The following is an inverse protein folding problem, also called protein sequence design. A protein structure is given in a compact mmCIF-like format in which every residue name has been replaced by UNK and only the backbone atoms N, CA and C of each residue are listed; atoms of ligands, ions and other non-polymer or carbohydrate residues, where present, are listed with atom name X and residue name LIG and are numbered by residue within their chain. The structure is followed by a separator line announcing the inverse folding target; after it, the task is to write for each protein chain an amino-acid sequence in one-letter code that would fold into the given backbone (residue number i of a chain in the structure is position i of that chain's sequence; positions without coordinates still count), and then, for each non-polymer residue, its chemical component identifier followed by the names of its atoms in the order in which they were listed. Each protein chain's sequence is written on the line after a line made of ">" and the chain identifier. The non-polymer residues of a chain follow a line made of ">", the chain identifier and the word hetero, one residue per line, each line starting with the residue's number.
data_IF_457941131599
#
_entry.id   IF_457941131599
#
_cell.length_a   1.000
_cell.length_b   1.000
_cell.length_c   1.000
_cell.angle_alpha   90.00
_cell.angle_beta   90.00
_cell.angle_gamma   90.00
#
_symmetry.space_group_name_H-M   'P 1'
#
loop_
_entity.id
_entity.type
_entity.pdbx_description
1 polymer ?
#
# COMPACT_ATOMS: atom_id res chain seq x y z
N UNK A 1 6.54 13.18 -8.34
CA UNK A 1 5.61 13.85 -9.72
C UNK A 1 7.45 14.86 -10.01
N UNK A 2 7.85 14.65 -10.72
CA UNK A 2 8.88 15.69 -10.82
C UNK A 2 8.57 16.20 -12.55
N UNK A 3 9.27 17.45 -12.90
CA UNK A 3 9.21 18.13 -14.04
C UNK A 3 10.45 17.44 -15.16
N UNK A 4 10.24 18.19 -15.95
CA UNK A 4 11.02 17.59 -17.43
C UNK A 4 12.37 18.04 -17.22
N UNK A 5 12.61 18.92 -16.29
CA UNK A 5 14.11 19.15 -15.61
C UNK A 5 14.66 18.83 -14.48
N UNK A 6 13.71 17.61 -13.86
CA UNK A 6 14.05 17.01 -12.58
C UNK A 6 13.59 17.62 -11.42
N UNK A 7 12.88 18.61 -11.42
CA UNK A 7 12.84 19.43 -9.96
C UNK A 7 11.62 18.50 -9.79
N UNK A 8 11.52 18.31 -8.35
CA UNK A 8 10.36 17.80 -7.42
C UNK A 8 8.91 18.30 -7.64
N UNK A 9 7.95 18.57 -8.02
CA UNK A 9 6.46 19.11 -7.83
C UNK A 9 5.72 18.47 -6.81
N UNK A 10 5.97 17.21 -6.01
CA UNK A 10 5.26 16.87 -5.21
C UNK A 10 5.51 15.38 -5.07
N UNK A 11 4.26 14.63 -4.40
CA UNK A 11 4.48 13.27 -4.33
C UNK A 11 3.16 12.73 -4.80
N UNK A 12 3.04 11.84 -5.32
CA UNK A 12 1.57 10.58 -5.40
C UNK A 12 1.71 9.71 -4.63
N UNK A 13 0.63 9.19 -3.73
CA UNK A 13 0.68 8.05 -2.40
C UNK A 13 0.10 7.17 -3.10
N UNK A 14 -0.25 6.07 -2.94
CA UNK A 14 -1.11 4.80 -3.41
C UNK A 14 -2.74 5.18 -2.55
N UNK A 15 -2.99 5.93 -1.90
CA UNK A 15 -4.11 6.53 -1.60
C UNK A 15 -4.41 7.21 -2.70
N UNK A 16 -3.75 8.03 -3.30
CA UNK A 16 -4.19 8.98 -4.37
C UNK A 16 -4.58 8.35 -5.29
N UNK A 17 -3.58 7.01 -5.56
CA UNK A 17 -4.51 6.38 -6.66
C UNK A 17 -5.74 5.82 -6.77
N UNK A 18 -5.87 5.32 -5.47
CA UNK A 18 -6.68 4.55 -5.44
C UNK A 18 -8.33 4.93 -5.26
N UNK A 19 -8.37 6.36 -4.73
CA UNK A 19 -9.46 7.21 -5.05
C UNK A 19 -9.62 7.65 -5.83
N UNK A 20 -8.92 8.19 -7.35
CA UNK A 20 -8.84 8.16 -8.15
C UNK A 20 -9.48 7.17 -9.09
N UNK A 21 -9.27 5.71 -9.07
CA UNK A 21 -9.60 4.81 -9.37
C UNK A 21 -11.19 4.18 -9.03
N UNK A 22 -11.39 4.60 -7.66
CA UNK A 22 -12.55 4.42 -7.30
C UNK A 22 -14.10 5.58 -8.09
N UNK A 23 -13.16 7.07 -8.17
CA UNK A 23 -14.22 7.72 -8.86
C UNK A 23 -14.15 8.38 -10.63
N UNK A 24 -13.30 7.31 -11.39
CA UNK A 24 -13.15 6.90 -12.72
C UNK A 24 -13.06 5.84 -13.31
N UNK A 25 -13.75 4.59 -13.28
CA UNK A 25 -13.49 3.78 -13.54
C UNK A 25 -12.95 3.35 -15.07
N UNK A 26 -12.70 3.80 -15.84
CA UNK A 26 -12.17 4.16 -16.61
C UNK A 26 -11.00 4.20 -16.96
N UNK A 27 -10.11 4.40 -16.17
CA UNK A 27 -8.24 5.50 -15.61
C UNK A 27 -8.41 3.91 -15.53
N UNK A 28 -7.56 3.46 -17.10
CA UNK A 28 -6.33 2.52 -16.97
C UNK A 28 -5.65 3.39 -16.33
N UNK A 29 -4.77 2.23 -15.49
CA UNK A 29 -3.80 2.91 -14.71
C UNK A 29 -2.26 2.27 -15.32
N UNK A 30 -2.28 1.61 -16.40
CA UNK A 30 -0.88 1.68 -17.21
C UNK A 30 -0.03 0.13 -16.09
N UNK A 31 -0.63 -0.04 -14.92
CA UNK A 31 -0.04 -1.03 -14.23
C UNK A 31 -1.09 -2.19 -14.26
N UNK A 32 -0.49 -3.47 -14.12
CA UNK A 32 -1.47 -4.57 -13.45
C UNK A 32 -1.76 -4.50 -12.23
N UNK A 33 -2.37 -4.50 -11.27
CA UNK A 33 -3.07 -4.63 -9.83
C UNK A 33 -2.53 -6.86 -9.68
N UNK A 34 -1.53 -7.09 -9.41
CA UNK A 34 -1.42 -8.22 -9.03
C UNK A 34 -1.69 -8.86 -7.67
N UNK A 35 -3.30 -9.23 -7.44
CA UNK A 35 -3.01 -9.44 -5.77
C UNK A 35 -2.05 -10.90 -5.68
N UNK A 36 -1.11 -10.42 -5.32
CA UNK A 36 -0.25 -11.45 -4.38
C UNK A 36 -0.81 -11.73 -3.25
N UNK A 37 -1.18 -13.07 -3.13
CA UNK A 37 -1.84 -13.44 -1.38
C UNK A 37 -0.53 -13.56 -0.80
N UNK A 38 -1.02 -12.97 0.66
CA UNK A 38 0.37 -13.23 1.54
C UNK A 38 0.71 -13.96 1.67
N UNK A 39 2.47 -14.59 2.31
CA UNK A 39 2.51 -15.67 1.65
C UNK A 39 1.85 -16.46 3.42
N UNK A 40 1.68 -18.29 3.41
CA UNK A 40 1.28 -18.69 3.96
C UNK A 40 2.10 -18.74 5.06
N UNK A 41 1.85 -17.94 6.19
CA UNK A 41 2.70 -17.77 7.57
C UNK A 41 2.24 -19.24 8.51
N UNK A 42 3.52 -19.84 7.94
CA UNK A 42 3.46 -21.23 8.63
C UNK A 42 3.63 -21.20 10.69
N UNK A 43 2.10 -21.21 11.19
CA UNK A 43 2.59 -20.95 12.70
C UNK A 43 3.57 -22.06 13.34
N UNK A 44 4.59 -21.39 13.50
CA UNK A 44 6.01 -21.77 14.11
C UNK A 44 5.20 -22.27 15.25
N UNK A 45 5.26 -23.06 16.05
CA UNK A 45 4.84 -24.19 17.44
C UNK A 45 5.59 -23.95 18.27
N UNK A 46 6.78 -22.88 18.10
CA UNK A 46 7.44 -22.47 19.40
C UNK A 46 6.86 -21.14 19.23
N UNK A 47 5.87 -21.16 20.19
CA UNK A 47 5.01 -19.80 21.03
C UNK A 47 6.11 -18.60 21.51
N UNK A 48 6.52 -17.71 20.25
CA UNK A 48 7.01 -16.83 20.15
C UNK A 48 5.82 -15.88 20.48
N UNK A 49 5.46 -14.85 21.84
CA UNK A 49 4.29 -14.18 22.26
C UNK A 49 4.32 -12.92 21.02
N UNK A 50 3.43 -13.20 20.67
CA UNK A 50 3.24 -11.36 19.40
C UNK A 50 3.72 -10.34 20.15
N UNK A 51 4.80 -9.59 19.89
CA UNK A 51 5.03 -8.26 20.78
C UNK A 51 3.99 -7.62 20.17
N UNK A 52 3.01 -7.25 21.12
CA UNK A 52 1.98 -6.59 21.19
C UNK A 52 2.08 -5.26 20.99
N UNK A 53 2.35 -4.66 19.92
CA UNK A 53 1.99 -2.79 20.32
C UNK A 53 0.52 -2.68 20.78
N UNK A 54 0.64 -2.26 21.89
CA UNK A 54 0.25 -1.54 22.57
C UNK A 54 -0.83 -0.46 22.29
N UNK A 55 -1.48 -0.50 22.14
CA UNK A 55 -2.12 1.30 21.73
C UNK A 55 -2.65 1.94 22.87
N UNK A 56 -1.82 2.91 23.52
CA UNK A 56 -2.76 3.44 24.73
C UNK A 56 -4.08 3.96 24.54
N UNK A 57 -4.75 3.04 25.99
CA UNK A 57 -6.44 3.41 25.51
C UNK A 57 -6.75 4.87 25.78
N UNK A 58 -7.88 5.80 25.28
CA UNK A 58 -8.02 6.79 25.03
C UNK A 58 -8.29 8.01 26.82
#
# INVERSE_FOLDING_TARGET
>A
VVDGRGAVLGVVSASDIVRVAARDPEVELGFEARHVPPPDVEEDEDGEEPSGFYAPEP
#
